data_IF_527632706739
#
_entry.id   IF_527632706739
#
_cell.length_a   1.000
_cell.length_b   1.000
_cell.length_c   1.000
_cell.angle_alpha   90.00
_cell.angle_beta   90.00
_cell.angle_gamma   90.00
#
_symmetry.space_group_name_H-M   'P 1'
#
loop_
_entity.id
_entity.type
_entity.pdbx_description
1 polymer ?
#
# COMPACT_ATOMS: atom_id res chain seq x y z
N UNK A 1 11.11 19.78 29.04
CA UNK A 1 9.61 19.19 28.71
C UNK A 1 8.87 20.45 27.76
N UNK A 2 8.93 20.24 26.18
CA UNK A 2 8.66 21.19 25.70
C UNK A 2 7.08 20.43 24.84
N UNK A 3 5.86 20.90 25.98
CA UNK A 3 4.57 20.57 25.10
C UNK A 3 4.26 21.77 23.76
N UNK A 4 4.38 20.47 23.07
CA UNK A 4 3.72 20.99 21.27
C UNK A 4 2.23 20.98 21.95
N UNK A 5 1.46 22.48 21.29
CA UNK A 5 0.19 23.01 21.43
C UNK A 5 -0.58 22.35 20.11
N UNK A 6 -0.71 21.26 19.87
CA UNK A 6 -1.50 20.67 18.30
C UNK A 6 -2.26 21.42 18.30
N UNK A 7 -2.68 22.29 17.16
CA UNK A 7 -3.92 22.69 16.56
C UNK A 7 -4.03 22.09 15.34
N UNK A 8 -5.23 21.64 15.21
CA UNK A 8 -5.82 21.17 13.37
C UNK A 8 -5.39 21.74 12.88
N UNK A 9 -4.99 21.93 11.90
CA UNK A 9 -4.98 22.32 10.28
C UNK A 9 -5.37 21.32 9.49
N UNK A 10 -6.71 21.46 8.67
CA UNK A 10 -7.09 20.95 7.52
C UNK A 10 -6.54 21.34 6.62
N UNK A 11 -5.40 20.46 6.04
CA UNK A 11 -4.17 20.51 4.74
C UNK A 11 -4.61 19.23 4.23
N UNK A 12 -5.06 19.01 3.16
CA UNK A 12 -4.51 17.87 1.94
C UNK A 12 -2.92 17.74 2.40
N UNK A 13 -2.72 17.02 3.17
CA UNK A 13 -1.11 16.68 3.12
C UNK A 13 -1.30 15.03 2.34
N UNK A 14 -0.81 15.63 1.33
CA UNK A 14 -0.07 14.39 0.06
C UNK A 14 1.29 14.47 0.72
N UNK A 15 1.23 13.24 1.28
CA UNK A 15 2.38 12.63 1.82
C UNK A 15 2.90 12.04 0.46
N UNK A 16 4.28 12.86 0.44
CA UNK A 16 4.90 11.87 -0.95
C UNK A 16 6.57 11.65 -0.52
N UNK A 17 6.77 10.70 -0.96
CA UNK A 17 7.53 9.61 -0.21
C UNK A 17 8.88 10.00 -1.56
N UNK A 18 9.23 11.53 -1.64
CA UNK A 18 10.66 11.86 -2.68
C UNK A 18 11.77 11.82 -2.19
N UNK A 19 12.14 11.59 -1.31
CA UNK A 19 13.24 11.79 -0.65
C UNK A 19 14.30 10.70 -0.38
N UNK A 20 15.74 10.06 -0.35
CA UNK A 20 16.15 8.96 -0.30
C UNK A 20 16.27 8.92 1.54
N UNK A 21 16.01 9.91 2.42
CA UNK A 21 15.97 10.03 3.55
C UNK A 21 14.60 9.59 3.83
N UNK A 22 13.83 9.33 3.27
CA UNK A 22 12.40 8.89 3.74
C UNK A 22 12.69 7.10 3.40
N UNK A 23 13.36 6.66 2.85
CA UNK A 23 13.64 5.09 2.24
C UNK A 23 14.55 4.87 3.77
N UNK A 24 14.59 2.90 3.61
CA UNK A 24 15.44 2.20 4.58
C UNK A 24 15.85 1.18 3.54
N UNK A 25 17.04 0.57 4.45
CA UNK A 25 17.94 -0.97 3.55
C UNK A 25 16.92 -1.33 3.74
N UNK A 26 16.82 -2.75 3.04
CA UNK A 26 15.62 -3.64 2.83
C UNK A 26 16.47 -4.92 3.26
N UNK A 27 16.85 -5.26 5.01
CA UNK A 27 18.01 -5.96 5.22
C UNK A 27 19.18 -6.38 4.55
N UNK A 28 19.63 -7.46 4.31
CA UNK A 28 21.01 -7.75 3.84
C UNK A 28 21.22 -7.14 3.09
N UNK A 29 19.89 -6.86 1.72
CA UNK A 29 19.83 -6.51 0.55
C UNK A 29 20.73 -5.05 0.13
N UNK A 30 20.34 -4.63 -0.95
CA UNK A 30 21.04 -3.10 -0.88
C UNK A 30 20.05 -2.23 -1.68
N UNK A 31 19.04 -2.93 -1.75
CA UNK A 31 17.20 -2.15 -1.73
C UNK A 31 17.32 -1.28 -0.92
N UNK A 32 16.71 0.06 -1.54
CA UNK A 32 15.96 1.00 -0.39
C UNK A 32 14.76 1.13 -1.13
N UNK A 33 13.77 0.63 -0.05
CA UNK A 33 12.47 0.92 -0.04
C UNK A 33 11.80 1.86 1.02
N UNK A 34 10.50 2.71 0.75
CA UNK A 34 10.04 3.45 2.04
C UNK A 34 9.65 2.59 3.02
N UNK A 35 9.49 3.44 4.08
CA UNK A 35 9.10 2.82 4.87
C UNK A 35 7.36 1.85 5.19
N UNK A 36 6.79 2.49 4.43
CA UNK A 36 5.65 1.83 4.02
C UNK A 36 5.35 1.05 2.65
N UNK A 37 4.98 -0.21 2.91
CA UNK A 37 4.55 -0.77 1.81
C UNK A 37 2.96 -0.94 1.11
N UNK A 38 2.68 -1.61 0.52
CA UNK A 38 1.26 -1.64 -0.63
C UNK A 38 0.93 -3.12 -0.33
N UNK A 39 0.31 -4.32 1.21
CA UNK A 39 -0.05 -5.25 0.66
C UNK A 39 -1.35 -5.55 -0.68
N UNK A 40 -0.93 -6.38 -1.49
CA UNK A 40 -1.87 -6.96 -2.56
C UNK A 40 -3.03 -7.70 -2.63
N UNK A 41 -3.02 -8.34 -1.33
CA UNK A 41 -4.19 -9.27 -1.10
C UNK A 41 -5.05 -9.48 -1.07
N UNK A 42 -5.93 -8.36 -0.93
CA UNK A 42 -7.33 -8.05 -1.52
C UNK A 42 -7.67 -7.51 -3.22
N UNK A 43 -6.81 -7.50 -3.49
CA UNK A 43 -6.40 -7.44 -5.22
C UNK A 43 -6.57 -8.69 -6.30
N UNK A 44 -7.77 -8.68 -6.76
CA UNK A 44 -8.10 -9.50 -7.54
C UNK A 44 -8.42 -10.80 -6.94
N UNK A 45 -8.76 -10.67 -5.64
CA UNK A 45 -9.34 -12.04 -4.93
C UNK A 45 -10.77 -12.43 -4.71
N UNK A 46 -11.25 -12.98 -5.19
CA UNK A 46 -12.78 -13.43 -5.02
C UNK A 46 -12.89 -14.43 -3.90
N UNK A 47 -12.29 -14.42 -3.26
CA UNK A 47 -12.28 -15.47 -2.09
C UNK A 47 -12.21 -14.95 -0.66
N UNK A 48 -11.56 -14.68 0.29
CA UNK A 48 -11.03 -14.39 1.18
C UNK A 48 -11.81 -12.77 1.68
N UNK A 49 -11.32 -11.93 1.20
CA UNK A 49 -11.54 -10.33 0.67
C UNK A 49 -12.72 -9.82 0.37
N UNK A 50 -13.11 -10.78 -0.88
CA UNK A 50 -14.02 -10.18 -1.41
C UNK A 50 -15.78 -11.17 -1.73
N UNK A 51 -16.12 -11.94 -1.05
CA UNK A 51 -17.08 -12.90 -0.92
C UNK A 51 -17.55 -13.16 -2.27
N UNK A 52 -16.51 -13.43 -3.61
CA UNK A 52 -16.89 -13.50 -4.58
C UNK A 52 -17.60 -12.12 -5.81
N UNK A 53 -17.32 -11.69 -4.81
CA UNK A 53 -17.89 -9.95 -5.95
C UNK A 53 -16.67 -9.25 -6.29
N UNK A 54 -15.67 -9.52 -6.47
CA UNK A 54 -14.67 -9.23 -7.75
C UNK A 54 -15.30 -8.47 -9.15
N UNK A 55 -15.36 -7.54 -8.98
CA UNK A 55 -16.11 -6.82 -10.28
C UNK A 55 -15.42 -5.77 -10.59
N UNK A 56 -15.77 -5.07 -11.73
CA UNK A 56 -14.78 -4.19 -12.55
C UNK A 56 -14.73 -2.88 -11.55
N UNK A 57 -15.68 -2.28 -10.82
CA UNK A 57 -15.09 -1.32 -9.65
C UNK A 57 -14.25 -1.50 -8.95
N UNK A 58 -14.79 -2.78 -8.52
CA UNK A 58 -12.68 -3.26 -7.45
C UNK A 58 -12.10 -3.35 -8.23
N UNK A 59 -11.83 -4.02 -9.24
CA UNK A 59 -10.75 -3.68 -10.59
C UNK A 59 -10.50 -2.23 -10.73
N UNK A 60 -11.30 -1.17 -10.83
CA UNK A 60 -10.99 0.40 -11.06
C UNK A 60 -10.51 0.64 -9.75
N UNK A 61 -10.88 0.43 -8.27
CA UNK A 61 -10.72 1.22 -7.16
C UNK A 61 -8.73 0.50 -6.81
N UNK A 62 -9.04 -0.89 -7.11
CA UNK A 62 -7.47 -1.55 -6.72
C UNK A 62 -6.20 -0.54 -8.01
N UNK A 63 -6.84 -0.21 -9.04
CA UNK A 63 -5.81 0.34 -10.13
C UNK A 63 -5.54 1.77 -9.27
N UNK A 64 -6.66 2.52 -9.33
CA UNK A 64 -6.67 4.10 -8.57
C UNK A 64 -5.69 4.16 -7.22
N UNK A 65 -5.58 3.16 -6.83
CA UNK A 65 -5.43 2.80 -5.00
C UNK A 65 -3.65 2.75 -5.73
N UNK A 66 -3.15 1.76 -6.40
CA UNK A 66 -1.85 1.33 -7.12
C UNK A 66 -1.47 2.69 -7.98
N UNK A 67 -1.88 3.45 -8.67
CA UNK A 67 -1.58 4.45 -9.32
C UNK A 67 -1.35 5.28 -8.36
N UNK A 68 -2.47 5.88 -7.15
CA UNK A 68 -2.32 7.01 -6.32
C UNK A 68 -0.86 6.56 -5.41
N UNK A 69 -0.31 5.36 -5.04
CA UNK A 69 0.57 4.87 -4.19
C UNK A 69 2.32 5.19 -4.64
N UNK A 70 2.14 4.84 -6.35
CA UNK A 70 3.07 5.42 -7.53
C UNK A 70 3.44 6.26 -7.23
N UNK A 71 2.37 7.44 -7.18
CA UNK A 71 1.87 8.84 -7.27
C UNK A 71 2.68 9.82 -6.58
N UNK A 72 2.74 9.05 -5.06
CA UNK A 72 2.70 9.50 -3.27
C UNK A 72 4.18 8.79 -3.58
N UNK A 73 4.64 8.17 -4.78
CA UNK A 73 6.96 7.43 -4.49
C UNK A 73 6.53 6.50 -3.39
N UNK A 74 5.66 5.35 -3.07
CA UNK A 74 5.66 4.43 -2.62
C UNK A 74 6.44 3.30 -3.35
N UNK A 75 7.34 2.66 -3.11
CA UNK A 75 8.26 1.92 -3.70
C UNK A 75 8.03 0.45 -3.21
N UNK A 76 7.72 0.03 -2.64
CA UNK A 76 7.32 -1.33 -1.53
C UNK A 76 5.74 -1.94 -2.06
N UNK A 77 5.95 -3.20 -2.49
CA UNK A 77 4.42 -3.76 -3.04
C UNK A 77 5.01 -5.24 -2.43
N UNK A 78 3.61 -5.81 -1.65
CA UNK A 78 3.98 -6.99 -0.99
C UNK A 78 2.67 -7.89 -1.89
N UNK A 79 3.05 -8.96 -2.18
CA UNK A 79 2.37 -10.28 -3.04
C UNK A 79 3.15 -11.44 -2.59
N UNK A 80 2.27 -12.48 -3.42
CA UNK A 80 1.93 -14.00 -2.61
C UNK A 80 1.10 -14.44 -4.06
N UNK A 81 1.75 -15.82 -4.39
CA UNK A 81 0.92 -16.88 -5.32
C UNK A 81 -0.07 -17.24 -4.36
N UNK A 82 -0.96 -17.00 -3.27
CA UNK A 82 -1.83 -17.52 -2.41
C UNK A 82 -2.61 -15.97 -2.25
N UNK A 83 -2.38 -15.14 -3.13
CA UNK A 83 -3.66 -14.06 -3.03
C UNK A 83 -3.94 -14.17 -4.35
N UNK A 84 -5.74 -14.29 -4.13
CA UNK A 84 -6.37 -14.59 -5.23
C UNK A 84 -6.40 -15.93 -5.50
N UNK A 85 -5.26 -17.40 -4.69
CA UNK A 85 -5.83 -18.01 -5.21
C UNK A 85 -7.42 -19.11 -3.88
N UNK A 86 -7.72 -20.20 -4.88
CA UNK A 86 -9.15 -20.84 -4.47
C UNK A 86 -8.22 -21.57 -3.10
N UNK A 87 -7.27 -21.61 -2.79
CA UNK A 87 -6.97 -22.16 -1.75
C UNK A 87 -6.57 -20.99 -0.42
N UNK A 88 -7.09 -19.82 -1.11
CA UNK A 88 -7.39 -19.49 0.54
C UNK A 88 -8.22 -19.22 1.65
N UNK A 89 -9.09 -20.30 0.95
CA UNK A 89 -9.81 -21.13 2.14
C UNK A 89 -9.02 -22.35 2.43
N UNK A 90 -8.66 -22.70 3.51
CA UNK A 90 -7.91 -23.39 4.60
C UNK A 90 -8.42 -25.07 4.06
#
# INVERSE_FOLDING_TARGET
MRGQKMRAVAGESSVTFNSEEDKVKLGGSDLKVTKLGIGAWSWGDTSYWNNFEWDDKKLKAAKTAFDASIDCGITFIDTAEVYGSRFSFG
#
